data_IF_101608298508
#
_entry.id   IF_101608298508
#
_cell.length_a   1.000
_cell.length_b   1.000
_cell.length_c   1.000
_cell.angle_alpha   90.00
_cell.angle_beta   90.00
_cell.angle_gamma   90.00
#
_symmetry.space_group_name_H-M   'P 1'
#
loop_
_entity.id
_entity.type
_entity.pdbx_description
1 polymer ?
#
# COMPACT_ATOMS: atom_id res chain seq x y z
N UNK A 1 20.88 -14.40 38.23
CA UNK A 1 21.29 -14.66 36.60
C UNK A 1 19.71 -14.64 36.35
N UNK A 2 19.48 -13.69 35.51
CA UNK A 2 18.07 -13.45 34.84
C UNK A 2 17.75 -14.66 33.29
N UNK A 3 17.27 -15.32 33.95
CA UNK A 3 17.20 -16.18 32.38
C UNK A 3 16.27 -15.40 31.89
N UNK A 4 16.64 -15.10 30.52
CA UNK A 4 15.81 -14.38 29.78
C UNK A 4 15.32 -15.71 28.56
N UNK A 5 13.79 -16.13 28.56
CA UNK A 5 13.69 -17.19 27.66
C UNK A 5 13.34 -16.73 26.28
N UNK A 6 14.01 -17.03 25.48
CA UNK A 6 13.72 -16.18 23.75
C UNK A 6 13.12 -17.60 23.09
N UNK A 7 11.63 -16.63 22.77
CA UNK A 7 10.81 -17.79 22.04
C UNK A 7 11.32 -17.68 20.68
N UNK A 8 11.77 -18.80 20.21
CA UNK A 8 11.70 -18.98 18.40
C UNK A 8 10.62 -19.73 17.96
N UNK A 9 10.07 -18.76 16.70
CA UNK A 9 9.14 -19.62 16.07
C UNK A 9 9.69 -20.06 14.66
N UNK A 10 9.97 -21.10 13.93
CA UNK A 10 10.52 -21.61 13.15
C UNK A 10 9.67 -22.01 11.62
N UNK A 11 9.30 -20.86 10.72
CA UNK A 11 8.02 -21.22 9.90
C UNK A 11 9.34 -21.54 8.27
N UNK A 12 8.74 -22.78 8.08
CA UNK A 12 9.27 -23.04 6.61
C UNK A 12 7.58 -22.77 5.63
N UNK A 13 8.21 -22.33 4.23
CA UNK A 13 7.30 -22.07 2.91
C UNK A 13 7.30 -23.09 2.44
N UNK A 14 6.73 -24.30 2.38
CA UNK A 14 6.93 -25.29 1.36
C UNK A 14 6.42 -24.74 0.13
N UNK A 15 5.53 -24.32 -0.54
CA UNK A 15 5.85 -23.57 -1.98
C UNK A 15 6.14 -22.64 -2.67
N UNK A 16 7.22 -22.05 -3.17
CA UNK A 16 7.86 -20.87 -3.46
C UNK A 16 6.69 -19.98 -3.46
N UNK A 17 6.51 -19.00 -3.38
CA UNK A 17 5.80 -17.83 -3.82
C UNK A 17 6.39 -16.36 -3.66
N UNK A 18 6.43 -15.94 -5.12
CA UNK A 18 7.17 -14.71 -5.02
C UNK A 18 6.64 -13.40 -4.38
N UNK A 19 5.29 -13.82 -3.31
CA UNK A 19 4.50 -12.84 -3.27
C UNK A 19 4.42 -12.90 -1.20
N UNK A 20 5.28 -13.38 -0.83
CA UNK A 20 5.95 -13.18 0.78
C UNK A 20 4.67 -13.29 1.60
N UNK A 21 3.44 -14.12 1.38
CA UNK A 21 2.33 -13.93 1.83
C UNK A 21 2.42 -14.77 3.48
N UNK A 22 3.22 -15.84 3.35
CA UNK A 22 3.29 -16.33 4.46
C UNK A 22 4.21 -16.11 5.49
N UNK A 23 4.70 -14.90 4.92
CA UNK A 23 5.71 -13.60 6.22
C UNK A 23 5.12 -12.76 6.56
N UNK A 24 4.36 -12.33 5.44
CA UNK A 24 2.67 -10.96 6.33
C UNK A 24 1.89 -11.18 7.17
N UNK A 25 1.54 -13.28 7.05
CA UNK A 25 0.81 -13.35 8.32
C UNK A 25 1.41 -13.55 9.62
N UNK A 26 2.31 -13.79 9.38
CA UNK A 26 3.55 -14.15 11.17
C UNK A 26 3.88 -12.59 11.13
N UNK A 27 4.28 -11.29 10.39
CA UNK A 27 4.07 -10.54 10.93
C UNK A 27 2.85 -9.91 11.19
N UNK A 28 1.91 -10.06 10.94
CA UNK A 28 0.01 -9.54 11.47
C UNK A 28 0.02 -10.28 12.54
N UNK A 29 0.07 -11.55 13.05
CA UNK A 29 0.15 -12.06 14.23
C UNK A 29 1.17 -11.60 15.03
N UNK A 30 2.29 -11.30 14.64
CA UNK A 30 3.47 -10.80 16.02
C UNK A 30 2.91 -9.31 16.41
N UNK A 31 2.42 -8.80 15.16
CA UNK A 31 1.77 -7.00 15.67
C UNK A 31 0.84 -7.25 16.89
N UNK A 32 0.53 -7.87 17.61
CA UNK A 32 -0.37 -7.99 18.65
C UNK A 32 -0.01 -7.55 20.26
N UNK A 33 1.39 -7.42 19.70
CA UNK A 33 2.22 -6.94 21.26
C UNK A 33 2.60 -5.44 20.90
N UNK A 34 1.84 -4.49 21.42
CA UNK A 34 2.19 -3.26 21.29
C UNK A 34 1.06 -2.03 20.51
N UNK A 35 1.96 -0.99 20.01
CA UNK A 35 1.44 -0.30 19.16
C UNK A 35 1.03 -1.34 17.67
N UNK A 36 -0.02 -1.21 17.19
CA UNK A 36 -0.62 -2.33 15.72
C UNK A 36 0.08 -1.46 14.68
N UNK A 37 0.43 -1.83 14.01
CA UNK A 37 1.19 -1.30 12.94
C UNK A 37 -0.07 -1.62 11.35
N UNK A 38 -0.28 -0.18 10.77
CA UNK A 38 -1.07 -0.76 9.87
C UNK A 38 -0.82 -1.69 8.28
N UNK A 39 -1.46 -2.13 8.03
CA UNK A 39 -1.54 -3.38 7.04
C UNK A 39 -0.24 -2.61 6.07
N UNK A 40 -0.17 -1.21 5.53
CA UNK A 40 0.63 -0.61 4.85
C UNK A 40 1.82 -0.92 5.57
N UNK A 41 1.97 -0.26 7.12
CA UNK A 41 3.23 -0.34 7.55
C UNK A 41 3.96 -1.66 7.62
N UNK A 42 3.08 -2.83 7.97
CA UNK A 42 3.62 -4.51 7.51
C UNK A 42 3.90 -4.29 6.31
N UNK A 43 2.87 -4.08 4.69
CA UNK A 43 3.96 -4.44 3.67
C UNK A 43 5.06 -3.42 3.63
N UNK A 44 5.12 -2.31 4.13
CA UNK A 44 6.82 -1.23 3.70
C UNK A 44 7.79 -2.32 4.68
N UNK A 45 7.45 -2.97 5.56
CA UNK A 45 8.16 -3.93 6.35
C UNK A 45 8.62 -5.30 5.38
N UNK A 46 7.92 -5.53 5.27
CA UNK A 46 8.18 -7.03 3.82
C UNK A 46 8.38 -6.92 2.46
N UNK A 47 7.95 -6.09 1.85
CA UNK A 47 7.60 -5.88 0.40
C UNK A 47 9.26 -5.07 -0.09
N UNK A 48 9.90 -4.95 0.47
CA UNK A 48 10.88 -3.55 0.86
C UNK A 48 11.80 -3.55 -1.17
N UNK A 49 11.69 -2.85 -1.60
CA UNK A 49 12.16 -3.11 -3.12
C UNK A 49 11.95 -1.66 -4.12
N UNK A 50 12.06 -1.61 -4.89
CA UNK A 50 12.07 -0.48 -5.89
C UNK A 50 10.51 0.11 -5.92
N UNK A 51 9.82 -0.67 -5.84
CA UNK A 51 7.95 -0.68 -6.17
C UNK A 51 7.46 0.79 -4.87
N UNK A 52 8.59 0.44 -3.69
CA UNK A 52 7.90 1.06 -2.24
C UNK A 52 8.73 2.04 -2.30
N UNK A 53 9.41 2.48 -2.70
CA UNK A 53 10.70 3.42 -3.15
C UNK A 53 9.74 4.15 -3.99
N UNK A 54 9.39 3.69 -5.21
CA UNK A 54 8.15 4.45 -6.48
C UNK A 54 7.28 5.26 -5.36
N UNK A 55 6.11 4.28 -4.28
CA UNK A 55 5.19 4.72 -3.92
C UNK A 55 5.31 5.88 -3.31
N UNK A 56 6.69 5.73 -2.13
CA UNK A 56 7.03 6.60 -1.31
C UNK A 56 7.07 8.02 -2.62
N UNK A 57 7.88 7.93 -3.35
CA UNK A 57 8.02 9.06 -4.27
C UNK A 57 6.71 9.84 -5.33
N UNK A 58 6.02 8.53 -5.67
CA UNK A 58 4.52 9.33 -5.96
C UNK A 58 3.52 10.05 -5.21
N UNK A 59 4.09 10.01 -3.68
CA UNK A 59 3.87 10.40 -2.40
C UNK A 59 3.98 12.02 -2.59
N UNK A 60 5.27 12.20 -2.47
CA UNK A 60 5.52 13.67 -2.63
C UNK A 60 4.59 14.35 -3.80
N UNK A 61 4.05 13.86 -4.72
CA UNK A 61 3.93 14.90 -5.92
C UNK A 61 3.10 15.55 -5.54
N UNK A 62 3.34 16.72 -5.83
CA UNK A 62 2.76 18.28 -5.21
C UNK A 62 0.93 18.05 -5.60
N UNK A 63 0.34 17.73 -6.84
CA UNK A 63 -0.55 17.79 -7.15
C UNK A 63 -1.77 16.66 -6.48
N UNK A 64 -0.93 15.72 -6.03
CA UNK A 64 -1.25 14.63 -4.86
C UNK A 64 -1.79 14.96 -3.50
N UNK A 65 -0.32 16.20 -3.01
CA UNK A 65 -0.26 16.37 -1.66
C UNK A 65 -1.42 17.62 -1.80
N UNK A 66 -1.17 18.24 -2.45
CA UNK A 66 -2.79 19.07 -2.93
C UNK A 66 -3.91 19.21 -2.85
N UNK A 67 -4.35 17.82 -3.24
CA UNK A 67 -5.55 16.93 -3.03
C UNK A 67 -6.01 16.60 -1.42
N UNK A 68 -4.53 15.43 -1.62
CA UNK A 68 -4.97 14.80 -0.69
C UNK A 68 -4.69 15.47 0.44
N UNK A 69 -3.57 16.09 0.87
CA UNK A 69 -3.05 17.08 2.25
C UNK A 69 -1.73 16.77 2.50
N UNK A 70 -1.46 17.04 3.85
CA UNK A 70 -0.06 16.33 4.69
C UNK A 70 0.32 14.82 4.43
N UNK A 71 1.52 14.46 4.72
CA UNK A 71 1.72 13.18 4.18
C UNK A 71 1.28 12.31 5.64
N UNK A 72 0.78 11.53 5.75
CA UNK A 72 0.34 10.15 7.01
C UNK A 72 1.56 9.45 7.45
N UNK A 73 1.66 9.63 8.75
CA UNK A 73 2.58 8.93 9.24
C UNK A 73 2.09 7.37 9.95
N UNK A 74 0.73 7.33 9.38
CA UNK A 74 0.44 5.60 9.21
C UNK A 74 0.59 5.23 7.91
N UNK A 75 0.83 5.85 6.87
CA UNK A 75 1.00 5.44 5.47
C UNK A 75 -0.49 5.55 4.52
N UNK A 76 -1.40 5.64 4.79
CA UNK A 76 -2.73 6.16 4.63
C UNK A 76 -2.85 6.28 3.00
N UNK A 77 -2.05 7.25 2.99
CA UNK A 77 -1.79 8.29 1.69
C UNK A 77 -1.25 7.49 0.92
N UNK A 78 0.10 6.50 0.98
CA UNK A 78 0.36 5.89 0.44
C UNK A 78 -0.56 4.18 0.18
N UNK A 79 -0.79 4.06 1.05
CA UNK A 79 -1.91 2.69 0.44
C UNK A 79 -3.09 3.33 -0.08
N UNK A 80 -3.68 4.68 -0.03
CA UNK A 80 -4.20 5.28 -1.35
C UNK A 80 -3.96 5.29 -2.65
N UNK A 81 -2.76 5.62 -2.68
CA UNK A 81 -1.75 5.31 -4.01
C UNK A 81 -1.85 3.69 -4.66
N UNK A 82 -1.19 2.60 -3.58
CA UNK A 82 -1.77 1.52 -4.07
C UNK A 82 -2.76 0.82 -4.56
N UNK A 83 -3.92 1.31 -3.50
CA UNK A 83 -5.28 1.32 -4.00
C UNK A 83 -5.66 1.60 -5.66
N UNK A 84 -5.39 2.37 -5.90
CA UNK A 84 -5.33 3.10 -7.16
C UNK A 84 -4.61 2.45 -8.18
N UNK A 85 -3.49 1.96 -8.05
CA UNK A 85 -2.58 1.48 -8.82
C UNK A 85 -2.83 -0.28 -9.16
N UNK A 86 -3.10 -0.87 -8.00
CA UNK A 86 -3.69 -2.06 -7.97
C UNK A 86 -4.78 -2.49 -9.04
N UNK A 87 -5.77 -1.48 -8.21
CA UNK A 87 -7.06 -1.53 -9.61
C UNK A 87 -7.03 -1.46 -10.57
N UNK A 88 -5.83 0.08 -11.21
CA UNK A 88 -6.11 0.09 -12.36
C UNK A 88 -4.99 -0.64 -12.66
N UNK A 89 -4.59 -1.08 -12.76
CA UNK A 89 -3.48 -2.05 -13.79
C UNK A 89 -4.47 -3.78 -13.42
N UNK A 90 -5.00 -4.19 -12.28
CA UNK A 90 -5.18 -6.03 -12.20
C UNK A 90 -6.74 -5.76 -11.96
N UNK A 91 -7.56 -4.31 -11.41
CA UNK A 91 -9.40 -4.63 -10.97
C UNK A 91 -10.06 -5.63 -11.38
N UNK A 92 -9.87 -5.86 -12.84
CA UNK A 92 -10.82 -6.86 -13.33
C UNK A 92 -10.48 -8.36 -12.99
N UNK A 93 -9.21 -8.46 -12.36
CA UNK A 93 -8.78 -9.75 -11.52
C UNK A 93 -9.36 -9.78 -9.86
N UNK A 94 -9.78 -8.41 -9.37
CA UNK A 94 -9.79 -8.31 -7.15
C UNK A 94 -10.38 -9.29 -7.57
N UNK A 95 -10.46 -10.04 -6.82
CA UNK A 95 -10.93 -10.96 -5.41
C UNK A 95 -10.91 -10.31 -3.83
N UNK A 96 -12.16 -10.41 -3.25
CA UNK A 96 -11.67 -10.38 -1.84
C UNK A 96 -11.15 -11.06 -1.00
N UNK A 97 -10.01 -10.48 -0.21
CA UNK A 97 -9.60 -9.67 0.37
C UNK A 97 -9.16 -8.83 -0.10
N UNK A 98 -9.38 -7.11 0.14
CA UNK A 98 -8.46 -5.91 -0.29
C UNK A 98 -6.96 -6.18 0.55
N UNK A 99 -6.88 -6.57 0.97
CA UNK A 99 -5.24 -6.57 2.26
C UNK A 99 -4.97 -7.46 1.22
N UNK A 100 -4.66 -8.95 0.57
CA UNK A 100 -4.28 -9.69 0.18
C UNK A 100 -4.10 -9.51 -1.59
N UNK A 101 -5.58 -8.95 -1.86
CA UNK A 101 -5.06 -8.18 -3.17
C UNK A 101 -3.95 -7.52 -3.46
N UNK A 102 -3.72 -6.05 -2.40
CA UNK A 102 -2.61 -5.38 -2.19
C UNK A 102 -1.54 -6.06 -2.15
N UNK A 103 -1.39 -6.59 -0.85
CA UNK A 103 0.12 -7.59 -0.67
C UNK A 103 0.40 -8.77 -2.02
N UNK A 104 -0.45 -9.40 -2.95
CA UNK A 104 -0.15 -9.58 -4.26
C UNK A 104 -0.10 -8.57 -5.19
N UNK A 105 -0.39 -7.70 -5.35
CA UNK A 105 0.49 -6.48 -5.96
C UNK A 105 1.87 -6.26 -5.89
N UNK A 106 1.47 -5.42 -4.12
CA UNK A 106 3.47 -5.49 -3.80
C UNK A 106 4.54 -6.17 -4.41
N UNK A 107 4.02 -7.65 -4.03
CA UNK A 107 4.68 -8.52 -3.95
C UNK A 107 5.36 -8.55 -5.53
N UNK A 108 4.22 -9.10 -6.18
CA UNK A 108 4.80 -9.26 -7.75
C UNK A 108 5.12 -7.78 -8.60
N UNK A 109 5.11 -6.63 -7.90
CA UNK A 109 5.93 -5.40 -8.49
C UNK A 109 7.35 -5.18 -7.83
N UNK A 110 7.25 -5.94 -7.12
CA UNK A 110 8.53 -5.37 -5.34
C UNK A 110 10.23 -5.23 -6.43
N UNK A 111 10.23 -5.51 -7.41
CA UNK A 111 11.44 -5.19 -8.62
C UNK A 111 10.80 -4.33 -9.87
N UNK A 112 9.78 -3.85 -9.92
CA UNK A 112 9.38 -3.70 -11.23
C UNK A 112 9.24 -4.36 -12.46
N UNK A 113 9.36 -4.93 -12.30
CA UNK A 113 9.38 -6.39 -13.37
C UNK A 113 7.90 -6.63 -14.28
N UNK A 114 6.65 -6.49 -13.50
CA UNK A 114 5.60 -6.39 -13.76
C UNK A 114 5.08 -5.40 -14.57
N UNK A 115 5.03 -4.24 -13.87
CA UNK A 115 5.00 -2.99 -14.40
C UNK A 115 5.79 -2.18 -14.21
N UNK A 116 6.36 -1.59 -15.38
CA UNK A 116 7.58 -0.72 -15.42
C UNK A 116 7.55 0.74 -14.35
N UNK A 117 8.13 0.99 -14.03
CA UNK A 117 8.57 2.65 -13.20
C UNK A 117 7.90 3.52 -14.12
N UNK A 118 7.88 3.74 -15.85
CA UNK A 118 6.99 4.21 -16.04
C UNK A 118 6.00 4.30 -16.08
N UNK A 119 5.67 2.87 -16.85
CA UNK A 119 3.62 2.77 -16.54
C UNK A 119 3.27 3.43 -15.49
N UNK A 120 3.74 2.98 -14.06
CA UNK A 120 3.09 3.42 -12.60
C UNK A 120 2.98 4.61 -12.72
N UNK A 121 3.93 5.72 -12.86
CA UNK A 121 4.07 6.74 -12.75
C UNK A 121 3.10 7.69 -14.07
N UNK A 122 3.23 7.36 -15.48
CA UNK A 122 2.16 7.32 -16.51
C UNK A 122 1.03 7.14 -15.69
N UNK A 123 0.54 6.06 -15.26
CA UNK A 123 -1.11 6.00 -14.80
C UNK A 123 -1.02 6.58 -13.52
N UNK A 124 -0.32 7.21 -12.08
CA UNK A 124 -0.63 7.53 -11.25
C UNK A 124 -0.60 9.74 -11.50
N UNK A 125 0.61 9.61 -11.76
CA UNK A 125 1.20 10.89 -12.44
C UNK A 125 0.13 11.67 -13.17
N UNK A 126 -0.82 11.10 -14.28
CA UNK A 126 -1.09 11.84 -15.19
C UNK A 126 -2.30 11.48 -14.58
N UNK A 127 -3.05 10.68 -14.27
CA UNK A 127 -4.67 10.64 -13.64
C UNK A 127 -4.68 11.41 -12.18
N UNK A 128 -3.81 11.87 -11.62
CA UNK A 128 -4.14 12.73 -10.32
C UNK A 128 -3.68 14.42 -11.20
N UNK A 129 -2.83 14.54 -12.15
CA UNK A 129 -2.92 15.94 -12.52
C UNK A 129 -4.26 16.52 -13.47
N UNK A 130 -4.73 15.51 -13.92
CA UNK A 130 -6.10 15.61 -14.67
C UNK A 130 -7.15 15.77 -13.67
N UNK A 131 -7.16 15.44 -12.74
CA UNK A 131 -8.07 15.80 -11.52
C UNK A 131 -7.83 16.99 -10.72
N UNK A 132 -6.44 17.16 -10.51
CA UNK A 132 -5.89 18.37 -9.93
C UNK A 132 -6.80 19.72 -10.76
N UNK A 133 -6.37 19.54 -11.74
CA UNK A 133 -6.49 20.45 -13.34
C UNK A 133 -8.02 20.98 -13.16
N UNK A 134 -8.36 19.76 -12.96
CA UNK A 134 -10.27 19.80 -13.30
C UNK A 134 -11.40 19.95 -12.21
N UNK A 135 -10.66 19.71 -11.04
CA UNK A 135 -11.47 19.77 -9.43
C UNK A 135 -10.66 20.54 -8.12
N UNK A 136 -9.42 20.45 -8.72
CA UNK A 136 -8.68 21.53 -7.80
C UNK A 136 -8.69 20.45 -6.29
N UNK A 137 -7.71 21.75 -5.64
CA UNK A 137 -7.44 21.35 -4.28
C UNK A 137 -8.84 20.49 -3.23
N UNK A 138 -10.17 20.79 -3.90
CA UNK A 138 -11.60 20.12 -3.42
C UNK A 138 -11.70 19.06 -4.15
N UNK A 139 -11.15 18.18 -4.64
CA UNK A 139 -10.94 17.02 -5.23
C UNK A 139 -12.05 15.86 -4.54
N UNK A 140 -11.11 15.43 -3.54
CA UNK A 140 -11.73 14.79 -2.49
C UNK A 140 -12.06 15.53 -1.40
N UNK A 141 -12.84 16.43 -1.44
CA UNK A 141 -13.23 17.44 0.40
C UNK A 141 -14.66 17.45 -0.38
N UNK A 142 -15.52 16.29 -0.33
CA UNK A 142 -16.97 16.43 -0.53
C UNK A 142 -17.36 17.55 0.32
N UNK A 143 -18.22 18.65 -0.91
CA UNK A 143 -18.96 19.51 -0.20
C UNK A 143 -20.85 19.35 0.79
N UNK A 144 -20.72 17.97 0.39
CA UNK A 144 -21.93 17.11 1.24
C UNK A 144 -21.22 16.10 2.18
N UNK A 145 -21.84 15.46 3.33
CA UNK A 145 -21.71 14.89 3.78
C UNK A 145 -21.38 13.43 3.03
N UNK A 146 -20.33 12.80 2.59
CA UNK A 146 -20.04 11.35 2.25
C UNK A 146 -19.98 10.96 3.65
N UNK A 147 -20.64 9.70 3.63
CA UNK A 147 -20.74 8.88 4.81
C UNK A 147 -18.85 7.99 4.69
N UNK A 148 -18.12 8.42 5.82
CA UNK A 148 -16.80 8.10 5.57
C UNK A 148 -16.12 6.91 5.27
N UNK A 149 -17.07 5.76 5.74
CA UNK A 149 -17.21 4.36 5.08
C UNK A 149 -16.99 4.46 3.52
N UNK A 150 -17.63 5.46 2.78
CA UNK A 150 -17.44 4.66 1.08
C UNK A 150 -15.80 5.27 0.89
N UNK A 151 -14.72 5.57 1.52
CA UNK A 151 -13.19 5.94 1.70
C UNK A 151 -12.50 4.70 2.19
N UNK A 152 -13.05 3.90 2.80
CA UNK A 152 -12.54 3.02 3.43
C UNK A 152 -12.53 1.43 2.85
N UNK A 153 -13.13 1.15 1.83
CA UNK A 153 -13.28 0.04 1.21
C UNK A 153 -12.12 -0.75 0.81
#
# INVERSE_FOLDING_TARGET
MDDSILHATIVKQDEPSDDNSSIYNIFERLNSGGTTLTSQEIRGGIYHGKFKDLLKQLNQNNSWRDIYGKSDSRMRDEEMILRFLALYFNGYSYKKPLKEFLNQFMGKNRSLKLHSESQIRQAFEGTIEVIHQSLGVQAFKPKKLINAAVLTL
#
